data_IF_586769324747
#
_entry.id   IF_586769324747
#
_cell.length_a   1.000
_cell.length_b   1.000
_cell.length_c   1.000
_cell.angle_alpha   90.00
_cell.angle_beta   90.00
_cell.angle_gamma   90.00
#
_symmetry.space_group_name_H-M   'P 1'
#
loop_
_entity.id
_entity.type
_entity.pdbx_description
1 polymer ?
#
# COMPACT_ATOMS: atom_id res chain seq x y z
N UNK A 1 -0.24 -13.61 3.90
CA UNK A 1 0.24 -12.52 2.60
C UNK A 1 0.33 -12.76 1.10
N UNK A 2 -0.45 -12.20 0.77
CA UNK A 2 -0.85 -12.34 -0.64
C UNK A 2 0.08 -11.25 -1.49
N UNK A 3 0.35 -11.65 -2.29
CA UNK A 3 1.51 -10.56 -3.55
C UNK A 3 0.48 -10.67 -4.75
N UNK A 4 0.07 -9.87 -5.54
CA UNK A 4 -0.08 -9.19 -6.92
C UNK A 4 0.61 -8.46 -7.55
N UNK A 5 0.93 -9.61 -8.56
CA UNK A 5 1.76 -9.15 -9.29
C UNK A 5 1.61 -9.31 -10.91
N UNK A 6 2.37 -8.48 -11.77
CA UNK A 6 2.04 -8.94 -13.39
C UNK A 6 3.43 -8.55 -14.23
N UNK A 7 3.90 -9.09 -15.21
CA UNK A 7 5.18 -8.48 -16.19
C UNK A 7 4.51 -7.17 -16.77
N UNK A 8 2.94 -7.00 -17.03
CA UNK A 8 2.71 -6.02 -17.78
C UNK A 8 2.42 -4.38 -16.84
N UNK A 9 2.63 -3.24 -17.54
CA UNK A 9 1.86 -2.11 -16.74
C UNK A 9 0.38 -1.77 -17.17
N UNK A 10 -0.67 -1.20 -16.37
CA UNK A 10 -1.87 -1.11 -16.73
C UNK A 10 -2.92 -1.78 -16.70
N UNK A 11 -2.24 -3.03 -16.17
CA UNK A 11 -3.32 -4.09 -16.10
C UNK A 11 -3.95 -4.47 -14.56
N UNK A 12 -4.34 -3.45 -14.08
CA UNK A 12 -5.36 -3.06 -12.69
C UNK A 12 -4.72 -4.05 -11.15
N UNK A 13 -3.62 -4.12 -11.52
CA UNK A 13 -3.01 -4.59 -10.12
C UNK A 13 -3.08 -3.45 -8.78
N UNK A 14 -3.22 -2.76 -8.86
CA UNK A 14 -3.63 -1.88 -7.17
C UNK A 14 -4.38 -1.56 -7.64
N UNK A 15 -5.68 -1.68 -8.59
CA UNK A 15 -7.15 -1.76 -8.09
C UNK A 15 -7.55 -2.70 -7.21
N UNK A 16 -7.08 -3.96 -8.25
CA UNK A 16 -7.56 -5.28 -6.97
C UNK A 16 -7.08 -5.45 -5.82
N UNK A 17 -5.88 -5.02 -5.84
CA UNK A 17 -4.98 -5.28 -4.47
C UNK A 17 -5.77 -4.14 -3.40
N UNK A 18 -6.60 -2.67 -4.12
CA UNK A 18 -6.73 -2.02 -2.96
C UNK A 18 -8.26 -2.65 -2.99
N UNK A 19 -9.05 -3.06 -3.96
CA UNK A 19 -10.45 -3.43 -3.43
C UNK A 19 -10.77 -4.82 -2.99
N UNK A 20 -9.40 -5.62 -2.61
CA UNK A 20 -9.39 -6.80 -2.07
C UNK A 20 -9.02 -6.22 -0.76
N UNK A 21 -8.30 -5.76 -0.17
CA UNK A 21 -8.00 -5.10 1.26
C UNK A 21 -9.15 -4.34 1.75
N UNK A 22 -10.00 -4.13 0.71
CA UNK A 22 -11.42 -3.38 1.41
C UNK A 22 -12.03 -4.73 2.02
N UNK A 23 -12.71 -5.40 0.86
CA UNK A 23 -13.71 -6.31 1.52
C UNK A 23 -13.48 -7.24 2.32
N UNK A 24 -11.37 -7.57 2.85
CA UNK A 24 -11.29 -8.13 3.54
C UNK A 24 -11.48 -7.41 4.79
N UNK A 25 -11.28 -6.10 4.98
CA UNK A 25 -11.11 -5.30 6.04
C UNK A 25 -13.02 -5.27 6.91
N UNK A 26 -13.98 -5.18 5.45
CA UNK A 26 -15.41 -5.57 5.66
C UNK A 26 -15.82 -6.50 6.03
N UNK A 27 -14.76 -7.64 6.17
CA UNK A 27 -15.18 -8.85 6.54
C UNK A 27 -14.45 -9.56 7.49
N UNK A 28 -14.22 -7.93 8.46
CA UNK A 28 -13.43 -8.08 10.29
C UNK A 28 -12.06 -8.44 9.78
N UNK A 29 -11.63 -8.65 9.23
CA UNK A 29 -9.79 -9.03 8.66
C UNK A 29 -9.06 -8.40 9.24
N UNK A 30 -8.16 -7.71 9.52
CA UNK A 30 -7.16 -7.20 10.27
C UNK A 30 -6.11 -6.99 8.40
N UNK A 31 -6.07 -5.53 8.12
CA UNK A 31 -5.55 -5.91 6.23
C UNK A 31 -4.78 -4.64 6.62
N UNK A 32 -3.46 -4.97 6.05
CA UNK A 32 -2.65 -4.17 5.52
C UNK A 32 -2.20 -4.04 3.91
N UNK A 33 -1.92 -2.76 3.69
CA UNK A 33 -1.79 -2.59 2.41
C UNK A 33 -0.33 -2.53 1.99
N UNK A 34 1.37 -3.19 1.15
CA UNK A 34 2.19 -2.99 1.53
C UNK A 34 2.39 -2.19 -0.09
N UNK A 35 2.71 -1.23 -0.81
CA UNK A 35 2.98 -1.14 -2.03
C UNK A 35 4.42 -0.98 -2.52
N UNK A 36 4.82 -1.93 -2.78
CA UNK A 36 6.12 -2.46 -2.91
C UNK A 36 6.52 -1.51 -4.29
N UNK A 37 5.67 -0.97 -4.87
CA UNK A 37 6.48 -0.29 -6.25
C UNK A 37 6.67 1.43 -5.87
N UNK A 38 8.43 1.17 -5.59
CA UNK A 38 9.17 2.54 -5.10
C UNK A 38 9.26 3.50 -6.14
N UNK A 39 9.35 3.56 -7.25
CA UNK A 39 9.34 4.24 -7.98
C UNK A 39 8.27 5.17 -8.93
N UNK A 40 6.77 4.76 -8.43
CA UNK A 40 5.39 4.97 -8.79
C UNK A 40 4.51 4.07 -7.73
N UNK A 41 4.60 4.87 -6.38
CA UNK A 41 3.52 4.55 -5.37
C UNK A 41 2.35 4.43 -5.76
N UNK A 42 1.57 3.97 -6.32
CA UNK A 42 0.05 3.85 -6.92
C UNK A 42 -1.14 3.87 -5.83
N UNK A 43 -0.80 3.30 -4.69
CA UNK A 43 -1.85 2.99 -3.59
C UNK A 43 -2.27 4.10 -2.88
N UNK A 44 -1.59 5.00 -2.58
CA UNK A 44 -1.62 6.40 -1.95
C UNK A 44 -2.37 7.36 -2.90
N UNK A 45 -2.24 7.29 -4.00
CA UNK A 45 -3.37 8.05 -4.74
C UNK A 45 -4.43 7.59 -5.08
N UNK A 46 -4.31 5.65 -5.25
CA UNK A 46 -5.99 5.51 -5.35
C UNK A 46 -6.71 5.75 -4.21
N UNK A 47 -6.36 5.50 -3.16
CA UNK A 47 -6.97 5.75 -1.73
C UNK A 47 -7.39 7.21 -1.61
N UNK A 48 -6.61 7.98 -2.04
CA UNK A 48 -6.47 10.12 -1.81
C UNK A 48 -5.57 10.29 -0.49
N UNK A 49 -4.79 8.92 -0.04
CA UNK A 49 -3.56 9.37 0.93
C UNK A 49 -2.22 10.19 0.78
N UNK A 50 -2.49 10.81 1.74
CA UNK A 50 -1.06 11.40 1.78
C UNK A 50 0.29 11.44 3.25
N UNK A 51 0.44 10.26 2.60
CA UNK A 51 1.66 9.59 3.61
C UNK A 51 2.62 10.67 3.97
N UNK A 52 2.87 11.37 5.64
CA UNK A 52 4.08 11.82 5.26
C UNK A 52 5.13 11.37 5.43
N UNK A 53 5.45 10.40 5.23
CA UNK A 53 6.40 9.62 5.36
C UNK A 53 6.77 8.03 4.52
N UNK A 54 7.38 7.62 4.01
CA UNK A 54 7.53 6.64 3.47
C UNK A 54 8.46 5.34 3.38
N UNK A 55 8.82 4.40 2.64
CA UNK A 55 9.51 3.02 2.90
C UNK A 55 10.86 4.03 3.05
N UNK A 56 11.14 4.61 1.71
CA UNK A 56 12.56 5.10 1.97
C UNK A 56 13.17 6.04 3.26
N UNK A 57 12.56 6.46 3.93
CA UNK A 57 12.94 6.98 5.33
C UNK A 57 13.09 6.30 6.21
N UNK A 58 12.91 4.70 6.27
CA UNK A 58 13.04 3.92 7.06
C UNK A 58 14.12 3.41 6.08
N UNK A 59 14.64 2.75 5.51
CA UNK A 59 15.78 2.10 4.82
C UNK A 59 16.77 3.02 5.50
N UNK A 60 16.54 4.87 4.85
CA UNK A 60 17.45 5.52 5.77
C UNK A 60 17.54 5.23 6.78
N UNK A 61 17.34 5.34 8.19
CA UNK A 61 17.25 4.98 9.40
C UNK A 61 16.78 6.57 9.54
N UNK A 62 15.76 6.89 9.20
CA UNK A 62 15.23 8.49 9.92
C UNK A 62 13.88 8.35 10.35
N UNK A 63 13.27 6.64 10.26
CA UNK A 63 11.88 6.29 10.66
C UNK A 63 11.73 5.02 11.02
N UNK A 64 11.05 4.36 12.02
CA UNK A 64 10.50 3.30 11.83
C UNK A 64 9.55 2.95 11.20
N UNK A 65 9.35 1.69 11.36
CA UNK A 65 8.11 0.58 10.53
C UNK A 65 7.15 1.18 10.45
N UNK A 66 6.72 1.42 12.20
CA UNK A 66 5.28 1.93 12.47
C UNK A 66 4.95 3.69 12.41
N UNK A 67 6.09 4.38 12.03
CA UNK A 67 5.95 5.49 12.51
C UNK A 67 5.13 6.17 10.53
N UNK A 68 5.45 4.68 9.76
CA UNK A 68 5.34 5.44 8.51
C UNK A 68 3.83 4.78 8.25
N UNK A 69 3.14 4.11 8.50
CA UNK A 69 2.04 3.12 8.51
C UNK A 69 0.82 4.53 8.44
N UNK A 70 0.20 4.26 7.78
CA UNK A 70 -0.61 5.31 7.09
C UNK A 70 -2.01 4.44 7.38
N UNK A 71 -3.21 5.21 8.38
CA UNK A 71 -4.42 4.19 8.31
C UNK A 71 -5.24 4.84 6.71
N UNK A 72 -5.36 3.47 6.14
CA UNK A 72 -6.63 3.75 5.18
C UNK A 72 -8.29 4.25 5.65
N UNK A 73 -8.95 4.08 4.80
CA UNK A 73 -10.39 4.37 4.56
C UNK A 73 -11.01 2.63 5.21
#
# INVERSE_FOLDING_TARGET
MISITSGKGGVGKTTLAVNLAIAAQMSGLETVIFDADLGLANVDIALGLFPRYNLMHVLQGEKSIKEIICPGP
#
